data_IF_781356598497
#
_entry.id   IF_781356598497
#
_cell.length_a   1.000
_cell.length_b   1.000
_cell.length_c   1.000
_cell.angle_alpha   90.00
_cell.angle_beta   90.00
_cell.angle_gamma   90.00
#
_symmetry.space_group_name_H-M   'P 1'
#
loop_
_entity.id
_entity.type
_entity.pdbx_description
1 polymer ?
#
# COMPACT_ATOMS: atom_id res chain seq x y z
N UNK A 1 0.97 3.42 10.29
CA UNK A 1 2.50 3.84 11.12
C UNK A 1 2.37 1.97 11.32
N UNK A 2 3.46 1.49 11.40
CA UNK A 2 4.03 -0.05 12.23
C UNK A 2 4.53 0.22 12.82
N UNK A 3 4.29 -0.78 14.07
CA UNK A 3 4.78 -0.39 15.48
C UNK A 3 6.00 -1.34 15.18
N UNK A 4 7.21 -1.13 15.87
CA UNK A 4 8.68 -2.31 16.11
C UNK A 4 9.15 -2.55 17.14
N UNK A 5 9.06 -3.86 17.78
CA UNK A 5 9.91 -3.90 18.65
C UNK A 5 11.12 -4.87 18.99
N UNK A 6 12.22 -4.23 19.73
CA UNK A 6 13.69 -4.43 19.96
C UNK A 6 13.67 -5.22 22.03
N UNK A 7 14.27 -6.29 21.49
CA UNK A 7 14.47 -6.97 22.47
C UNK A 7 15.89 -6.59 22.77
N UNK A 8 16.49 -6.68 24.20
CA UNK A 8 18.05 -6.44 24.73
C UNK A 8 18.23 -7.51 25.62
N UNK A 9 18.92 -8.27 25.58
CA UNK A 9 19.23 -9.50 26.67
C UNK A 9 20.12 -8.97 27.13
N UNK A 10 20.18 -8.57 28.49
CA UNK A 10 21.36 -8.11 29.78
C UNK A 10 22.08 -8.97 30.18
N UNK A 11 23.11 -8.69 30.74
CA UNK A 11 23.61 -9.57 32.05
C UNK A 11 23.76 -8.57 33.06
N UNK A 12 23.01 -8.75 34.43
CA UNK A 12 23.11 -7.69 35.58
C UNK A 12 22.11 -6.63 35.25
N UNK A 13 22.38 -5.33 35.38
CA UNK A 13 21.31 -4.05 35.15
C UNK A 13 21.42 -3.25 34.63
N UNK A 14 21.87 -3.48 33.41
CA UNK A 14 22.64 -2.76 31.98
C UNK A 14 21.10 -2.61 31.47
N UNK A 15 21.47 -1.28 31.09
CA UNK A 15 20.43 -0.50 30.06
C UNK A 15 20.20 -1.19 29.22
N UNK A 16 18.52 -1.81 29.05
CA UNK A 16 18.17 -2.37 27.77
C UNK A 16 16.92 -1.38 26.94
N UNK A 17 17.34 -0.14 26.95
CA UNK A 17 16.80 0.72 25.84
C UNK A 17 17.66 0.79 24.13
N UNK A 18 16.96 1.10 22.86
CA UNK A 18 18.02 1.30 22.02
C UNK A 18 17.56 2.60 21.81
N UNK A 19 18.57 3.07 20.35
CA UNK A 19 18.64 4.19 19.78
C UNK A 19 17.52 3.41 18.60
N UNK A 20 17.20 4.22 17.61
CA UNK A 20 16.65 3.58 16.25
C UNK A 20 16.86 5.02 15.26
N UNK A 21 17.19 4.34 13.71
CA UNK A 21 17.93 4.70 12.64
C UNK A 21 16.87 4.26 11.51
N UNK A 22 16.88 5.24 10.94
CA UNK A 22 15.73 4.59 9.20
C UNK A 22 17.25 5.24 8.14
N UNK A 23 17.31 3.77 7.48
CA UNK A 23 18.37 3.84 6.42
C UNK A 23 17.65 5.20 5.11
N UNK A 24 16.54 5.38 5.40
CA UNK A 24 15.96 6.91 4.45
C UNK A 24 16.67 8.25 4.92
N UNK A 25 17.54 8.85 4.21
CA UNK A 25 18.03 9.82 3.35
C UNK A 25 16.95 10.89 3.54
N UNK A 26 15.95 10.88 2.93
CA UNK A 26 15.25 11.79 2.87
C UNK A 26 14.24 12.49 3.74
N UNK A 27 13.84 11.32 5.28
CA UNK A 27 13.33 11.91 6.04
C UNK A 27 11.36 11.81 6.06
N UNK A 28 10.90 10.64 4.90
CA UNK A 28 10.06 10.35 4.86
C UNK A 28 9.51 8.67 5.44
N UNK A 29 10.24 7.64 5.52
CA UNK A 29 10.59 6.77 6.15
C UNK A 29 11.12 7.16 7.81
N UNK A 30 10.40 7.44 8.82
CA UNK A 30 10.84 7.83 10.00
C UNK A 30 10.43 7.03 11.16
N UNK A 31 11.62 6.44 12.43
CA UNK A 31 11.21 5.93 13.57
C UNK A 31 11.01 6.38 15.02
N UNK A 32 10.52 6.38 15.24
CA UNK A 32 10.72 7.18 16.71
C UNK A 32 11.44 6.67 18.08
N UNK A 33 11.71 7.42 19.00
CA UNK A 33 11.93 6.59 20.35
C UNK A 33 11.53 5.40 20.43
N UNK A 34 10.28 4.66 20.55
CA UNK A 34 9.66 3.73 20.80
C UNK A 34 9.54 2.46 20.00
N UNK A 35 10.20 3.05 18.64
CA UNK A 35 10.45 2.26 17.68
C UNK A 35 9.29 1.96 16.21
N UNK A 36 8.12 3.28 16.86
CA UNK A 36 6.87 3.38 15.73
C UNK A 36 7.49 3.61 14.65
N UNK A 37 7.55 3.31 13.56
CA UNK A 37 8.00 3.65 12.19
C UNK A 37 6.63 4.65 11.18
N UNK A 38 6.61 5.58 10.94
CA UNK A 38 5.71 6.64 10.02
C UNK A 38 6.34 7.13 8.64
N UNK A 39 5.56 6.48 7.82
CA UNK A 39 5.92 6.56 6.23
C UNK A 39 5.04 7.57 5.85
N UNK A 40 5.42 8.78 4.86
CA UNK A 40 4.98 9.68 4.10
C UNK A 40 4.56 9.62 3.22
N UNK A 41 3.06 10.45 2.79
CA UNK A 41 2.15 9.43 1.51
C UNK A 41 2.88 9.73 0.09
N UNK A 42 4.34 10.32 -0.02
CA UNK A 42 4.90 10.88 -1.09
C UNK A 42 6.53 10.29 -0.48
N UNK A 43 6.93 9.07 0.20
CA UNK A 43 7.67 8.49 0.30
C UNK A 43 8.14 7.47 -1.16
N UNK A 44 9.01 7.53 -1.74
CA UNK A 44 9.71 6.65 -2.97
C UNK A 44 9.08 4.94 -2.54
N UNK A 45 8.07 4.02 -3.45
CA UNK A 45 8.45 3.09 -3.10
C UNK A 45 9.67 2.29 -3.10
N UNK A 46 9.86 1.36 -2.36
CA UNK A 46 11.54 0.67 -1.96
C UNK A 46 11.59 -0.18 -0.38
N UNK A 47 12.30 -0.69 -0.48
CA UNK A 47 12.41 -1.21 0.59
C UNK A 47 13.44 -0.36 1.76
N UNK A 48 13.18 0.11 2.97
CA UNK A 48 13.73 0.89 4.03
C UNK A 48 14.38 -0.15 4.99
N UNK A 49 15.59 -0.01 6.00
CA UNK A 49 16.14 -0.56 6.72
C UNK A 49 16.13 0.21 8.06
N UNK A 50 15.18 -0.09 9.16
CA UNK A 50 15.11 0.43 10.40
C UNK A 50 16.44 -0.43 10.98
N UNK A 51 16.87 0.75 12.07
CA UNK A 51 17.92 -0.25 13.10
C UNK A 51 17.71 -0.10 14.48
N UNK A 52 17.71 -0.86 14.95
CA UNK A 52 17.72 -0.31 16.86
C UNK A 52 19.01 -0.87 16.78
N UNK A 53 20.33 -0.33 17.65
CA UNK A 53 21.73 -0.41 18.27
C UNK A 53 21.27 0.04 19.94
N UNK A 54 21.75 -1.14 20.61
CA UNK A 54 21.67 -1.16 22.00
C UNK A 54 22.02 -0.03 22.63
N UNK A 55 21.71 0.94 23.55
CA UNK A 55 22.53 2.34 24.20
C UNK A 55 23.62 1.57 24.97
N UNK A 56 23.26 0.75 25.71
CA UNK A 56 24.66 0.05 26.72
C UNK A 56 25.91 -0.51 25.65
N UNK A 57 25.60 -1.34 24.69
CA UNK A 57 26.77 -1.83 23.82
C UNK A 57 26.42 -1.48 21.95
N UNK A 58 26.89 -0.54 21.96
CA UNK A 58 26.73 0.29 20.45
C UNK A 58 27.30 -0.94 19.07
N UNK A 59 28.02 -2.12 19.86
CA UNK A 59 28.03 -3.51 18.97
C UNK A 59 26.64 -3.91 18.73
N UNK A 60 25.73 -3.96 19.45
CA UNK A 60 25.01 -4.43 19.62
C UNK A 60 24.02 -4.09 18.72
N UNK A 61 23.40 -4.68 17.32
CA UNK A 61 22.29 -3.75 16.76
C UNK A 61 21.33 -4.88 16.15
N UNK A 62 19.89 -4.71 15.85
CA UNK A 62 19.47 -5.79 15.03
C UNK A 62 18.79 -4.97 13.85
N UNK A 63 17.95 -5.19 12.68
CA UNK A 63 17.33 -4.39 11.91
C UNK A 63 16.00 -4.90 11.33
N UNK A 64 15.15 -4.30 10.77
CA UNK A 64 13.86 -4.57 10.20
C UNK A 64 13.94 -4.05 8.66
N UNK A 65 13.26 -4.79 8.11
CA UNK A 65 13.06 -4.28 6.53
C UNK A 65 11.70 -3.84 6.52
N UNK A 66 11.64 -2.66 6.11
CA UNK A 66 10.00 -1.81 5.81
C UNK A 66 10.10 -1.59 3.89
N UNK A 67 8.82 -2.39 3.70
CA UNK A 67 8.56 -2.73 2.00
C UNK A 67 7.38 -1.20 2.04
N UNK A 68 7.80 -0.37 1.14
CA UNK A 68 6.78 1.00 1.15
C UNK A 68 6.36 0.79 -0.81
N UNK A 69 4.97 1.04 -0.11
CA UNK A 69 4.73 -0.26 -1.56
C UNK A 69 3.62 1.53 -2.35
N UNK A 70 3.82 1.28 -3.88
CA UNK A 70 3.14 2.12 -4.65
C UNK A 70 1.20 2.70 -3.97
N UNK A 71 1.02 3.77 -3.38
CA UNK A 71 -0.64 3.57 -3.07
C UNK A 71 -1.43 3.49 -3.91
N UNK A 72 -2.62 2.28 -3.73
CA UNK A 72 -3.75 2.15 -5.11
C UNK A 72 -4.73 3.01 -5.18
N UNK A 73 -4.57 3.12 -6.79
CA UNK A 73 -5.47 4.25 -6.77
C UNK A 73 -5.95 4.14 -8.01
N UNK A 74 -7.44 4.34 -8.61
CA UNK A 74 -7.68 4.25 -9.66
C UNK A 74 -7.78 5.73 -10.53
N UNK A 75 -7.43 5.48 -11.96
CA UNK A 75 -7.07 6.81 -12.54
C UNK A 75 -8.58 6.91 -13.70
N UNK A 76 -8.60 6.48 -13.87
CA UNK A 76 -10.11 5.96 -15.42
C UNK A 76 -10.67 5.31 -14.88
N UNK A 77 -11.89 5.02 -15.96
CA UNK A 77 -12.39 3.79 -16.41
C UNK A 77 -13.12 4.37 -17.83
N UNK A 78 -12.83 3.70 -19.01
CA UNK A 78 -13.42 3.78 -20.05
C UNK A 78 -14.20 2.93 -20.74
N UNK A 79 -15.25 2.75 -21.44
CA UNK A 79 -16.02 1.62 -21.99
C UNK A 79 -16.10 1.65 -23.57
N UNK A 80 -15.71 0.48 -24.53
CA UNK A 80 -15.70 0.18 -25.63
C UNK A 80 -17.00 -1.05 -25.95
N UNK A 81 -17.34 -0.98 -27.29
CA UNK A 81 -17.78 0.59 -27.80
C UNK A 81 -18.31 1.64 -26.67
N UNK A 82 -18.40 3.02 -26.67
CA UNK A 82 -18.75 3.87 -26.30
C UNK A 82 -20.38 3.98 -26.58
N UNK A 83 -20.88 3.34 -27.87
CA UNK A 83 -22.54 3.22 -28.05
C UNK A 83 -22.21 2.38 -28.99
N UNK A 84 -23.40 1.59 -29.37
CA UNK A 84 -23.35 0.34 -29.88
C UNK A 84 -25.54 0.33 -30.59
N UNK A 85 -25.64 -0.21 -31.41
CA UNK A 85 -26.97 -0.43 -31.87
C UNK A 85 -27.01 -2.22 -32.10
N UNK A 86 -28.20 -2.26 -31.34
CA UNK A 86 -28.52 -3.98 -31.51
C UNK A 86 -29.85 -4.16 -31.81
N UNK A 87 -29.68 -4.93 -32.46
CA UNK A 87 -31.24 -5.32 -33.16
C UNK A 87 -32.24 -5.96 -32.26
N UNK A 88 -33.70 -6.01 -31.93
CA UNK A 88 -34.43 -6.60 -30.93
C UNK A 88 -34.31 -8.25 -30.82
N UNK A 89 -34.04 -8.54 -29.87
CA UNK A 89 -33.33 -9.82 -29.18
C UNK A 89 -31.72 -10.44 -29.36
N UNK A 90 -31.28 -9.30 -29.96
CA UNK A 90 -29.84 -9.40 -30.56
C UNK A 90 -28.94 -8.96 -28.68
N UNK A 91 -27.61 -9.24 -29.21
CA UNK A 91 -26.84 -8.52 -27.73
C UNK A 91 -25.43 -7.91 -28.76
N UNK A 92 -25.02 -7.57 -27.40
CA UNK A 92 -23.53 -7.01 -28.13
C UNK A 92 -22.56 -6.74 -26.59
N UNK A 93 -21.51 -7.08 -27.05
CA UNK A 93 -20.37 -7.06 -25.87
C UNK A 93 -20.36 -6.05 -25.77
N UNK A 94 -19.63 -5.27 -24.30
CA UNK A 94 -18.70 -4.37 -23.85
C UNK A 94 -17.92 -4.38 -23.41
N UNK A 95 -16.87 -3.50 -23.40
CA UNK A 95 -15.48 -3.95 -22.59
C UNK A 95 -15.21 -2.95 -21.57
N UNK A 96 -15.05 -2.73 -20.46
CA UNK A 96 -14.42 -1.86 -19.45
C UNK A 96 -13.40 -2.17 -19.43
N UNK A 97 -12.20 -1.20 -19.35
CA UNK A 97 -10.64 -1.21 -18.84
C UNK A 97 -10.50 0.06 -17.71
N UNK A 98 -10.48 -0.19 -17.11
CA UNK A 98 -10.30 0.54 -15.22
C UNK A 98 -8.69 0.77 -15.58
N UNK A 99 -8.04 1.98 -15.30
CA UNK A 99 -6.78 2.40 -15.63
C UNK A 99 -6.18 2.33 -14.19
N UNK A 100 -5.24 1.98 -13.36
CA UNK A 100 -5.05 1.57 -12.08
C UNK A 100 -3.52 1.91 -11.81
N UNK A 101 -3.29 2.47 -10.99
CA UNK A 101 -1.95 2.78 -9.88
C UNK A 101 -1.28 1.87 -8.70
N UNK A 102 -0.92 0.98 -8.81
CA UNK A 102 -0.65 0.08 -7.52
C UNK A 102 -1.30 -1.13 -7.64
N UNK A 103 -1.85 -1.58 -6.71
CA UNK A 103 -2.82 -2.90 -6.25
C UNK A 103 -4.18 -2.55 -6.27
N UNK A 104 -4.57 -1.33 -6.72
CA UNK A 104 -6.35 -0.75 -6.73
C UNK A 104 -7.28 -2.38 -7.72
N UNK A 105 -8.45 -2.55 -7.48
CA UNK A 105 -9.00 -3.04 -7.62
C UNK A 105 -10.01 -2.32 -8.85
N UNK A 106 -10.16 -3.19 -9.78
CA UNK A 106 -10.28 -3.42 -11.51
C UNK A 106 -11.88 -3.47 -11.30
N UNK A 107 -12.54 -4.29 -10.83
CA UNK A 107 -13.88 -4.83 -10.81
C UNK A 107 -14.51 -3.75 -11.16
N UNK A 108 -14.95 -3.95 -12.49
CA UNK A 108 -16.89 -3.06 -12.46
C UNK A 108 -18.14 -3.49 -12.35
N UNK A 109 -19.00 -2.80 -12.31
CA UNK A 109 -20.56 -2.91 -11.42
C UNK A 109 -21.40 -2.76 -12.69
N UNK A 110 -22.17 -3.44 -13.77
CA UNK A 110 -22.69 -2.75 -14.91
C UNK A 110 -24.11 -2.37 -14.79
N UNK A 111 -25.13 -1.54 -15.09
CA UNK A 111 -26.14 -1.22 -14.72
C UNK A 111 -26.99 -1.03 -15.71
N UNK A 112 -28.11 -1.13 -16.28
CA UNK A 112 -28.94 -0.87 -17.16
C UNK A 112 -30.21 0.12 -16.90
N UNK A 113 -30.26 1.47 -17.06
CA UNK A 113 -31.45 2.59 -17.05
C UNK A 113 -32.56 1.88 -17.42
N UNK A 114 -32.43 0.73 -17.99
CA UNK A 114 -34.37 0.16 -18.58
C UNK A 114 -34.84 -0.77 -16.92
N UNK A 115 -35.36 -0.33 -16.66
CA UNK A 115 -36.63 -0.54 -15.42
C UNK A 115 -37.44 -1.80 -15.60
N UNK A 116 -37.54 -1.75 -16.95
CA UNK A 116 -38.34 -2.97 -17.27
C UNK A 116 -38.08 -4.11 -17.11
N UNK A 117 -36.54 -4.15 -17.29
CA UNK A 117 -35.51 -5.75 -16.97
C UNK A 117 -35.62 -6.12 -19.15
N UNK A 118 -35.92 -5.62 -20.15
CA UNK A 118 -35.36 -5.77 -20.97
C UNK A 118 -33.80 -5.76 -22.15
N UNK A 119 -33.61 -4.13 -21.01
CA UNK A 119 -32.16 -4.28 -21.16
C UNK A 119 -31.38 -4.80 -20.38
N UNK A 120 -30.79 -5.91 -20.12
CA UNK A 120 -29.92 -6.25 -19.25
C UNK A 120 -28.11 -5.88 -19.34
N UNK A 121 -27.24 -6.11 -18.39
CA UNK A 121 -26.49 -6.37 -18.18
C UNK A 121 -25.73 -7.59 -17.17
N UNK A 122 -24.94 -8.73 -17.93
CA UNK A 122 -24.13 -9.67 -17.09
C UNK A 122 -22.99 -9.72 -16.66
#
# INVERSE_FOLDING_TARGET
SQQLTATVDVVGDAETTVTWSSSDASNKVVVDNTGKVTVAANAAPGNYTITATSIADATKKASATITVTVASAVNSVSVTPGSASVVQGGSQQLTATVDVVGDAETTVTWSSSDASNKVVVD
#
